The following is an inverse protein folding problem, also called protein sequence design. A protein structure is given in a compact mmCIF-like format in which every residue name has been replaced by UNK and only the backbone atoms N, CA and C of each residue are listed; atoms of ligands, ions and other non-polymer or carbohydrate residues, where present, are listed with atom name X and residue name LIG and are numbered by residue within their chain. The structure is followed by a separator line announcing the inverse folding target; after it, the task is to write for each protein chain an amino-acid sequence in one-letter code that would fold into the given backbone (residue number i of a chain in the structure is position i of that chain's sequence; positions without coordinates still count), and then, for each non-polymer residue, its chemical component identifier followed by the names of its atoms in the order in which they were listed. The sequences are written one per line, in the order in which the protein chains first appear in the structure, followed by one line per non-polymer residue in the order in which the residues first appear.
data_IF_396590275396
#
_entry.id   IF_396590275396
#
_cell.length_a   1.000
_cell.length_b   1.000
_cell.length_c   1.000
_cell.angle_alpha   90.00
_cell.angle_beta   90.00
_cell.angle_gamma   90.00
#
_symmetry.space_group_name_H-M   'P 1'
#
loop_
_entity.id
_entity.type
_entity.pdbx_description
1 polymer ?
#
# COMPACT_ATOMS: atom_id res chain seq x y z
N UNK A 1 -14.34 -10.46 9.62
CA UNK A 1 -14.57 -9.25 8.83
C UNK A 1 -15.22 -8.22 9.63
N UNK A 2 -14.85 -7.24 9.80
CA UNK A 2 -15.07 -5.80 10.24
C UNK A 2 -16.28 -5.70 9.26
N UNK A 3 -17.82 -6.05 9.37
CA UNK A 3 -18.80 -5.52 8.58
C UNK A 3 -19.06 -4.06 8.49
N UNK A 4 -19.61 -3.49 7.46
CA UNK A 4 -19.68 -2.37 6.90
C UNK A 4 -20.84 -1.97 7.52
N UNK A 5 -21.14 -0.96 8.54
CA UNK A 5 -22.44 -0.67 9.64
C UNK A 5 -22.78 0.02 8.79
N UNK A 6 -22.40 0.79 7.99
CA UNK A 6 -22.77 2.63 7.57
C UNK A 6 -22.09 2.31 6.32
N UNK A 7 -22.86 2.35 5.32
CA UNK A 7 -22.92 2.66 3.58
C UNK A 7 -23.74 4.12 2.99
N UNK A 8 -22.73 5.19 2.33
CA UNK A 8 -23.06 6.20 2.19
C UNK A 8 -22.56 6.98 0.94
N UNK A 9 -23.73 7.49 0.04
CA UNK A 9 -23.21 7.94 -1.38
C UNK A 9 -22.83 9.63 -1.03
N UNK A 10 -21.15 9.89 -0.93
CA UNK A 10 -21.04 11.27 -0.95
C UNK A 10 -20.56 11.53 -3.12
N UNK A 11 -21.51 12.87 -3.10
CA UNK A 11 -21.31 13.34 -4.45
C UNK A 11 -19.94 14.76 -3.99
N UNK A 12 -18.84 14.24 -5.02
CA UNK A 12 -17.80 15.45 -5.07
C UNK A 12 -17.58 16.13 -6.40
N UNK A 13 -16.85 16.86 -6.77
CA UNK A 13 -16.39 17.79 -7.44
C UNK A 13 -15.73 16.98 -8.42
N UNK A 14 -14.56 16.35 -7.99
CA UNK A 14 -13.82 16.14 -8.71
C UNK A 14 -13.06 14.88 -7.55
N UNK A 15 -12.78 13.46 -7.78
CA UNK A 15 -11.96 12.35 -7.37
C UNK A 15 -10.45 12.30 -7.65
N UNK A 16 -9.26 13.60 -8.29
CA UNK A 16 -8.21 13.60 -8.41
C UNK A 16 -7.70 14.68 -7.30
N UNK A 17 -7.23 14.52 -6.39
CA UNK A 17 -6.64 15.37 -5.93
C UNK A 17 -5.16 15.39 -5.40
N UNK A 18 -4.84 16.84 -6.00
CA UNK A 18 -2.92 17.10 -5.68
C UNK A 18 -2.57 16.42 -4.54
N UNK A 19 -1.56 15.67 -4.94
CA UNK A 19 -0.91 14.53 -3.97
C UNK A 19 0.42 15.31 -3.30
N UNK A 20 0.54 15.41 -2.07
CA UNK A 20 1.30 15.57 -0.78
C UNK A 20 2.85 14.43 -0.50
N UNK A 21 1.90 13.24 -1.28
CA UNK A 21 3.18 12.38 -1.33
C UNK A 21 4.26 12.29 -1.77
N UNK A 22 4.89 11.71 -1.27
CA UNK A 22 6.61 11.54 -2.08
C UNK A 22 6.47 10.95 -3.41
N UNK A 23 5.68 10.53 -4.08
CA UNK A 23 5.31 10.36 -5.40
C UNK A 23 4.64 10.94 -6.04
N UNK A 24 4.43 12.09 -5.57
CA UNK A 24 3.86 13.15 -6.27
C UNK A 24 2.63 13.22 -7.47
N UNK A 25 2.23 14.36 -7.87
CA UNK A 25 0.90 14.41 -8.94
C UNK A 25 -0.50 14.02 -8.44
N UNK A 26 -0.96 13.03 -8.44
CA UNK A 26 -2.67 12.79 -8.07
C UNK A 26 -2.58 11.82 -7.33
N UNK A 27 -3.51 11.99 -6.13
CA UNK A 27 -4.30 10.88 -5.00
C UNK A 27 -5.33 10.69 -5.33
N UNK A 28 -6.08 9.51 -5.62
CA UNK A 28 -7.10 9.46 -5.82
C UNK A 28 -7.40 7.96 -4.82
N UNK A 29 -8.72 8.54 -4.02
CA UNK A 29 -9.55 7.53 -3.04
C UNK A 29 -10.60 8.04 -3.49
N UNK A 30 -11.24 6.42 -4.25
CA UNK A 30 -12.74 6.79 -4.45
C UNK A 30 -14.22 6.08 -3.79
N UNK A 31 -13.29 5.92 -2.60
CA UNK A 31 -14.17 5.91 -1.35
C UNK A 31 -13.59 6.34 -0.06
N UNK A 32 -14.51 6.64 0.84
CA UNK A 32 -13.78 7.50 2.32
C UNK A 32 -14.01 6.14 3.36
N UNK A 33 -13.34 5.60 4.36
CA UNK A 33 -13.50 4.48 4.88
C UNK A 33 -12.71 3.18 4.08
N UNK A 34 -12.33 2.00 4.95
CA UNK A 34 -11.49 0.74 4.38
C UNK A 34 -12.19 -0.34 5.12
N UNK A 35 -13.00 -1.18 4.32
CA UNK A 35 -13.20 -2.70 5.26
C UNK A 35 -12.56 -3.11 5.44
N UNK A 36 -11.05 -2.91 5.34
CA UNK A 36 -10.17 -4.12 5.49
C UNK A 36 -9.48 -3.81 7.07
N UNK A 37 -10.10 -3.04 7.73
CA UNK A 37 -10.02 -2.42 8.91
C UNK A 37 -8.70 -2.52 9.94
N UNK A 38 -7.95 -2.55 8.60
CA UNK A 38 -5.83 -2.58 9.52
C UNK A 38 -5.88 -2.07 10.81
N UNK A 39 -5.47 -2.39 11.43
CA UNK A 39 -5.35 -2.07 12.90
C UNK A 39 -4.54 -1.18 13.22
N UNK A 40 -3.43 -1.13 12.20
CA UNK A 40 -1.75 -0.29 12.01
C UNK A 40 -2.03 0.92 10.84
N UNK A 41 -3.89 0.87 10.76
CA UNK A 41 -4.07 2.00 9.64
C UNK A 41 -3.57 3.25 9.78
N UNK A 42 -2.50 3.76 9.37
CA UNK A 42 -2.18 5.65 9.37
C UNK A 42 -3.34 6.65 8.60
N UNK A 43 -4.24 6.01 7.73
CA UNK A 43 -5.65 6.60 7.54
C UNK A 43 -6.63 6.67 8.18
N UNK A 44 -6.59 6.15 9.01
CA UNK A 44 -7.49 6.42 10.40
C UNK A 44 -8.04 7.67 10.84
N UNK A 45 -6.68 8.91 10.69
CA UNK A 45 -6.66 10.11 10.82
C UNK A 45 -8.09 10.75 9.99
N UNK A 46 -7.94 10.18 8.51
CA UNK A 46 -9.12 10.90 8.00
C UNK A 46 -10.17 11.10 8.38
N UNK A 47 -10.96 9.81 9.45
CA UNK A 47 -12.10 9.87 10.68
C UNK A 47 -12.57 11.82 10.68
N UNK A 48 -11.74 12.06 11.07
CA UNK A 48 -11.46 13.41 11.68
C UNK A 48 -12.63 14.65 10.91
N UNK A 49 -12.38 14.25 9.09
CA UNK A 49 -12.36 14.88 8.11
C UNK A 49 -13.88 14.21 7.52
N UNK A 50 -14.77 13.45 8.29
CA UNK A 50 -15.68 13.41 7.36
C UNK A 50 -17.08 13.17 7.80
N UNK A 51 -16.72 13.47 9.20
CA UNK A 51 -18.57 13.16 10.55
C UNK A 51 -18.49 11.96 11.01
N UNK A 52 -18.07 10.81 10.90
CA UNK A 52 -17.89 9.80 11.19
C UNK A 52 -17.71 9.58 12.38
N UNK A 53 -18.65 8.95 13.03
CA UNK A 53 -18.39 8.72 14.67
C UNK A 53 -18.29 7.07 14.83
N UNK A 54 -18.15 6.05 14.07
CA UNK A 54 -17.60 4.91 13.68
C UNK A 54 -16.68 4.57 13.61
N UNK A 55 -16.59 3.37 14.15
CA UNK A 55 -15.20 3.02 13.99
C UNK A 55 -14.60 2.76 12.76
N UNK A 56 -13.10 2.99 12.84
CA UNK A 56 -12.23 2.80 11.39
C UNK A 56 -12.20 1.50 11.12
N UNK A 57 -12.65 1.06 9.72
CA UNK A 57 -13.16 -0.17 9.13
C UNK A 57 -14.66 -0.34 9.12
N UNK A 58 -15.58 0.43 10.31
CA UNK A 58 -16.86 -0.15 9.75
C UNK A 58 -18.28 0.82 9.27
N UNK A 59 -17.24 1.61 8.33
CA UNK A 59 -18.19 2.74 7.38
C UNK A 59 -17.43 2.91 5.98
N UNK A 60 -18.35 2.88 4.89
CA UNK A 60 -17.80 3.17 3.67
C UNK A 60 -18.60 4.34 3.05
N UNK A 61 -18.19 5.23 2.76
CA UNK A 61 -18.58 6.10 1.42
C UNK A 61 -18.45 5.88 0.06
N UNK A 62 -19.38 6.11 -0.64
CA UNK A 62 -19.28 5.61 -2.28
C UNK A 62 -19.20 6.68 -2.62
N UNK A 63 -17.90 7.34 -3.22
CA UNK A 63 -17.64 8.46 -3.98
C UNK A 63 -18.45 8.77 -5.27
N UNK A 64 -19.32 9.87 -5.81
CA UNK A 64 -19.51 10.10 -7.01
C UNK A 64 -19.32 11.35 -7.05
N UNK A 65 -18.66 11.95 -8.88
CA UNK A 65 -17.68 12.83 -9.59
C UNK A 65 -18.65 12.78 -10.81
N UNK A 66 -18.45 13.81 -11.57
CA UNK A 66 -19.03 13.72 -12.76
C UNK A 66 -17.50 13.08 -13.68
N UNK A 67 -18.40 12.60 -14.88
CA UNK A 67 -17.44 12.17 -16.18
C UNK A 67 -16.11 13.23 -15.87
N UNK A 68 -14.73 12.66 -16.57
CA UNK A 68 -13.91 13.66 -17.09
C UNK A 68 -13.92 13.98 -18.20
N UNK A 69 -13.84 15.62 -18.56
CA UNK A 69 -14.58 16.10 -19.67
C UNK A 69 -13.06 15.50 -20.75
N UNK A 70 -11.73 16.08 -19.88
CA UNK A 70 -10.76 16.45 -20.76
C UNK A 70 -9.92 15.80 -19.05
N UNK A 71 -9.35 13.76 -19.86
CA UNK A 71 -8.79 13.39 -19.40
C UNK A 71 -7.40 13.45 -19.88
N UNK A 72 -6.84 14.22 -20.93
CA UNK A 72 -5.41 14.22 -21.51
C UNK A 72 -4.38 15.49 -20.63
N UNK A 73 -5.40 16.00 -19.79
CA UNK A 73 -4.77 17.43 -18.90
C UNK A 73 -3.80 15.99 -18.14
N UNK A 74 -4.25 14.93 -17.72
CA UNK A 74 -3.45 14.23 -16.70
C UNK A 74 -2.21 13.31 -17.28
N UNK A 75 -2.16 13.49 -18.85
CA UNK A 75 -0.84 13.43 -19.82
C UNK A 75 0.32 13.25 -19.26
N UNK A 76 1.38 12.43 -18.97
CA UNK A 76 3.04 12.79 -18.46
C UNK A 76 2.58 12.68 -16.58
N UNK A 77 1.48 12.84 -16.19
CA UNK A 77 0.88 13.15 -14.58
C UNK A 77 1.25 11.54 -13.86
N UNK A 78 1.63 11.41 -12.71
CA UNK A 78 1.01 10.39 -11.75
C UNK A 78 0.06 10.47 -10.92
N UNK A 79 -0.76 9.10 -11.28
CA UNK A 79 -2.00 9.08 -10.36
C UNK A 79 -1.86 7.97 -9.56
N UNK A 80 -1.91 7.91 -8.29
CA UNK A 80 -1.82 6.91 -7.64
C UNK A 80 -3.33 6.66 -6.74
N UNK A 81 -3.72 5.44 -6.48
CA UNK A 81 -5.42 4.98 -6.24
C UNK A 81 -4.68 4.51 -4.64
N UNK A 82 -5.48 4.56 -4.23
CA UNK A 82 -5.49 3.61 -3.02
C UNK A 82 -4.69 3.96 -1.63
N UNK A 83 -4.35 5.18 -1.42
CA UNK A 83 -3.16 5.78 -0.13
C UNK A 83 -4.00 6.05 0.94
N UNK A 84 -5.23 5.90 0.88
CA UNK A 84 -6.22 6.35 2.33
C UNK A 84 -7.26 5.36 2.22
N UNK A 85 -7.48 4.62 1.09
CA UNK A 85 -8.64 3.26 1.43
C UNK A 85 -8.00 2.42 0.47
N UNK A 86 -8.33 0.91 0.26
CA UNK A 86 -8.28 0.27 -0.24
C UNK A 86 -9.38 0.37 -1.89
N UNK A 87 -8.85 1.20 -3.33
CA UNK A 87 -9.96 0.96 -4.44
C UNK A 87 -10.66 -0.28 -4.85
N UNK A 88 -9.72 -1.10 -4.22
CA UNK A 88 -10.08 -2.55 -4.69
C UNK A 88 -10.91 -3.45 -2.99
N UNK A 89 -11.61 -2.49 -2.12
CA UNK A 89 -12.22 -3.32 -1.02
C UNK A 89 -13.44 -4.34 -1.76
N UNK A 90 -14.07 -5.02 -0.84
CA UNK A 90 -15.12 -5.95 -1.32
C UNK A 90 -15.82 -4.92 -2.11
N UNK A 91 -16.45 -4.12 -1.78
CA UNK A 91 -17.72 -3.16 -2.16
C UNK A 91 -17.28 -2.83 -3.55
N UNK A 92 -15.62 -2.76 -3.87
CA UNK A 92 -15.58 -2.40 -5.73
C UNK A 92 -16.10 -3.44 -6.58
N UNK A 93 -16.38 -4.63 -6.37
CA UNK A 93 -17.33 -5.69 -6.89
C UNK A 93 -18.57 -4.92 -7.22
N UNK A 94 -19.29 -4.38 -6.49
CA UNK A 94 -20.57 -3.52 -6.75
C UNK A 94 -20.51 -2.72 -7.81
N UNK A 95 -19.67 -1.76 -6.61
CA UNK A 95 -19.91 -0.16 -7.16
C UNK A 95 -19.07 0.63 -8.15
N UNK A 96 -17.64 -0.76 -8.78
CA UNK A 96 -16.71 -0.54 -9.56
C UNK A 96 -16.20 1.10 -10.12
N UNK A 97 -16.18 1.70 -9.01
CA UNK A 97 -15.89 2.98 -8.87
C UNK A 97 -14.43 3.46 -9.24
N UNK A 98 -13.42 2.60 -8.36
CA UNK A 98 -11.97 2.35 -9.14
C UNK A 98 -11.95 1.96 -10.83
N UNK A 99 -12.85 1.31 -11.37
CA UNK A 99 -12.67 0.73 -12.79
C UNK A 99 -13.33 1.92 -13.51
N UNK A 100 -14.55 2.35 -12.70
CA UNK A 100 -14.79 2.95 -13.57
C UNK A 100 -13.76 4.74 -14.22
N UNK A 101 -12.88 4.68 -13.42
CA UNK A 101 -12.17 5.70 -13.07
C UNK A 101 -10.80 5.24 -14.21
N UNK A 102 -10.49 4.44 -14.01
CA UNK A 102 -9.72 3.56 -15.07
C UNK A 102 -9.93 3.82 -16.70
N UNK A 103 -11.10 3.22 -16.60
CA UNK A 103 -11.91 3.33 -18.07
C UNK A 103 -11.87 4.83 -18.76
N UNK A 104 -12.44 6.09 -17.75
CA UNK A 104 -12.16 7.36 -18.04
C UNK A 104 -10.45 7.68 -18.73
N UNK A 105 -9.52 6.82 -18.11
CA UNK A 105 -8.19 7.54 -18.01
C UNK A 105 -7.88 6.69 -19.35
N UNK A 106 -8.54 5.93 -20.36
CA UNK A 106 -8.03 5.43 -21.29
C UNK A 106 -7.80 6.28 -22.39
N UNK A 107 -6.12 5.82 -23.22
CA UNK A 107 -5.69 6.64 -24.01
C UNK A 107 -4.94 7.70 -23.62
N UNK A 108 -4.77 7.95 -22.30
CA UNK A 108 -4.05 9.28 -21.60
C UNK A 108 -2.60 8.61 -21.83
N UNK A 109 -1.50 9.46 -21.87
CA UNK A 109 -0.52 8.59 -21.07
C UNK A 109 -0.01 9.08 -19.77
N UNK A 110 -1.20 8.99 -18.65
CA UNK A 110 -0.98 9.31 -17.49
C UNK A 110 0.09 7.73 -16.72
N UNK A 111 0.71 7.88 -15.92
CA UNK A 111 1.11 6.96 -14.86
C UNK A 111 0.87 6.27 -13.50
N UNK A 112 -0.27 5.18 -14.00
CA UNK A 112 -0.98 5.01 -12.80
C UNK A 112 -0.24 3.97 -11.82
N UNK A 113 -0.73 4.05 -11.15
CA UNK A 113 -0.17 2.89 -9.44
C UNK A 113 -1.36 3.06 -8.49
N UNK A 114 -2.06 1.94 -8.82
CA UNK A 114 -2.53 1.22 -8.05
C UNK A 114 -2.09 0.18 -6.73
N UNK A 115 -2.56 1.03 -5.44
CA UNK A 115 -1.88 -0.09 -4.07
C UNK A 115 -3.31 -0.29 -3.61
N UNK A 116 -3.17 -1.95 -3.50
CA UNK A 116 -4.45 -2.72 -2.80
C UNK A 116 -3.63 -4.11 -2.13
N UNK A 117 -4.72 -4.50 -1.15
CA UNK A 117 -4.11 -5.81 -0.66
C UNK A 117 -5.28 -6.60 -1.25
N UNK A 118 -6.52 -6.02 -1.71
CA UNK A 118 -7.66 -6.89 -2.91
C UNK A 118 -7.09 -7.96 -4.13
N UNK A 119 -7.26 -9.02 -3.85
CA UNK A 119 -7.24 -9.30 -5.72
C UNK A 119 -8.11 -9.30 -6.82
N UNK A 120 -8.98 -8.25 -6.07
CA UNK A 120 -10.57 -8.25 -6.93
C UNK A 120 -9.88 -7.03 -7.96
N UNK A 121 -8.53 -6.25 -8.09
CA UNK A 121 -7.65 -5.85 -8.28
C UNK A 121 -7.88 -5.92 -10.22
N UNK A 122 -7.79 -8.00 -9.90
CA UNK A 122 -7.58 -8.48 -10.90
C UNK A 122 -8.72 -8.56 -12.09
N UNK A 123 -9.57 -7.79 -11.60
CA UNK A 123 -10.71 -7.48 -12.78
C UNK A 123 -10.69 -5.99 -13.91
N UNK A 124 -9.53 -5.97 -13.25
CA UNK A 124 -9.09 -4.50 -14.24
C UNK A 124 -7.98 -4.87 -14.90
N UNK A 125 -7.08 -6.29 -15.12
CA UNK A 125 -6.56 -6.18 -16.13
C UNK A 125 -6.72 -5.55 -17.46
N UNK A 126 -7.90 -6.29 -17.92
CA UNK A 126 -7.79 -5.38 -19.40
C UNK A 126 -7.65 -4.25 -19.47
N UNK A 127 -8.30 -3.31 -18.80
CA UNK A 127 -8.35 -1.84 -18.38
C UNK A 127 -7.05 -1.60 -18.09
N UNK A 128 -6.15 -1.86 -17.29
CA UNK A 128 -4.42 -1.87 -17.01
C UNK A 128 -3.76 -1.73 -18.16
N UNK A 129 -4.06 -3.17 -18.79
CA UNK A 129 -3.26 -3.08 -20.22
C UNK A 129 -3.34 -1.88 -21.59
N UNK A 130 -3.97 -1.39 -21.45
CA UNK A 130 -4.80 -0.23 -21.92
C UNK A 130 -3.76 1.22 -21.72
N UNK A 131 -3.12 1.06 -20.60
CA UNK A 131 -2.28 2.05 -20.20
C UNK A 131 -1.03 2.48 -20.06
N UNK A 132 -0.29 2.60 -20.88
CA UNK A 132 1.58 3.19 -20.92
C UNK A 132 2.25 2.97 -20.12
N UNK A 133 1.80 3.15 -18.74
CA UNK A 133 2.55 3.25 -17.72
C UNK A 133 1.74 2.93 -16.40
N UNK A 134 1.02 1.51 -16.82
CA UNK A 134 0.47 0.64 -15.17
C UNK A 134 1.57 0.28 -14.29
N UNK A 135 1.25 0.41 -12.92
CA UNK A 135 1.87 -0.34 -11.91
C UNK A 135 0.84 -0.87 -10.80
N UNK A 136 1.21 -2.16 -10.60
CA UNK A 136 -0.20 -2.71 -9.22
C UNK A 136 0.98 -2.80 -8.11
N UNK A 137 0.96 -2.47 -7.14
CA UNK A 137 1.43 -2.44 -5.69
C UNK A 137 0.40 -3.43 -5.21
N UNK A 138 1.52 -4.12 -3.65
CA UNK A 138 0.81 -5.61 -3.80
C UNK A 138 0.63 -5.40 -2.13
N UNK A 139 0.02 -4.93 -1.28
CA UNK A 139 0.91 -4.67 0.20
C UNK A 139 0.86 -6.58 1.14
N UNK A 140 2.26 -6.60 1.29
CA UNK A 140 2.53 -7.83 2.09
C UNK A 140 3.17 -7.75 3.44
N UNK A 141 2.96 -7.73 4.69
CA UNK A 141 3.55 -6.94 5.94
C UNK A 141 3.72 -7.96 6.85
N UNK A 142 3.80 -9.37 6.06
CA UNK A 142 3.73 -11.12 6.63
C UNK A 142 3.71 -12.06 5.70
N UNK A 143 4.80 -13.17 6.37
CA UNK A 143 4.26 -14.46 5.34
C UNK A 143 3.64 -15.04 5.80
N UNK A 144 2.95 -15.39 7.56
CA UNK A 144 1.92 -15.46 8.68
C UNK A 144 0.54 -14.95 8.37
N UNK A 145 -0.46 -15.87 8.52
CA UNK A 145 -1.74 -15.62 7.74
C UNK A 145 -2.37 -15.29 9.32
N UNK A 146 -1.69 -16.29 10.42
CA UNK A 146 -2.09 -15.80 11.72
C UNK A 146 -2.20 -14.45 12.24
N UNK A 147 -0.71 -13.96 12.21
CA UNK A 147 -0.79 -12.40 12.13
C UNK A 147 -1.54 -11.52 11.14
N UNK A 148 -1.31 -11.96 9.94
CA UNK A 148 -2.35 -11.26 9.16
C UNK A 148 -3.57 -11.33 9.33
N UNK A 149 -4.27 -11.98 9.73
CA UNK A 149 -5.59 -12.16 10.88
C UNK A 149 -5.67 -11.58 11.86
N UNK A 150 -4.75 -11.20 12.61
CA UNK A 150 -5.22 -10.62 13.89
C UNK A 150 -4.79 -9.04 13.82
N UNK A 151 -4.61 -8.59 12.39
CA UNK A 151 -4.01 -7.38 11.84
C UNK A 151 -4.78 -6.56 10.62
N UNK A 152 -5.43 -7.50 10.05
CA UNK A 152 -6.26 -6.79 8.71
C UNK A 152 -7.36 -7.90 8.07
N UNK A 153 -8.44 -7.30 7.81
CA UNK A 153 -9.62 -8.39 6.89
C UNK A 153 -9.46 -8.59 5.71
N UNK A 154 -8.53 -8.00 5.29
CA UNK A 154 -7.80 -8.18 3.68
C UNK A 154 -7.78 -9.50 3.33
N UNK A 155 -8.11 -9.63 1.94
CA UNK A 155 -7.26 -11.38 1.37
C UNK A 155 -6.10 -11.53 2.29
N UNK A 156 -5.88 -13.01 2.04
CA UNK A 156 -5.08 -13.58 2.52
C UNK A 156 -3.83 -13.52 1.92
N UNK A 157 -2.24 -13.54 2.54
CA UNK A 157 -1.03 -13.51 1.78
C UNK A 157 -1.03 -14.20 0.68
N UNK A 158 -1.40 -15.55 1.05
CA UNK A 158 -1.81 -16.27 -0.61
C UNK A 158 -2.16 -15.78 -1.51
N UNK A 159 -2.82 -15.39 -1.51
CA UNK A 159 -4.16 -14.13 -2.55
C UNK A 159 -3.41 -13.08 -2.59
N UNK A 160 -2.43 -12.63 -1.83
CA UNK A 160 -2.27 -11.24 -2.71
C UNK A 160 -0.89 -11.51 -3.51
N UNK A 161 -0.36 -12.44 -3.04
CA UNK A 161 1.16 -12.82 -4.29
C UNK A 161 0.51 -13.78 -5.09
N UNK A 162 -0.68 -14.46 -5.35
CA UNK A 162 -1.25 -14.99 -6.74
C UNK A 162 -1.66 -13.65 -7.83
N UNK A 163 -2.44 -13.01 -7.32
CA UNK A 163 -2.98 -12.29 -7.56
C UNK A 163 -1.21 -10.72 -8.50
N UNK A 164 -0.34 -10.81 -7.54
CA UNK A 164 0.70 -10.13 -8.16
C UNK A 164 1.37 -11.29 -9.36
N UNK A 165 1.71 -12.50 -8.78
CA UNK A 165 1.91 -12.87 -10.04
C UNK A 165 1.19 -13.23 -11.36
N UNK A 166 0.02 -13.09 -11.12
CA UNK A 166 -0.88 -12.90 -12.65
C UNK A 166 -0.69 -11.86 -12.95
N UNK A 167 -0.25 -10.36 -12.30
CA UNK A 167 0.05 -9.35 -13.13
C UNK A 167 1.38 -9.19 -13.71
N UNK A 168 1.97 -9.77 -13.15
CA UNK A 168 3.47 -9.97 -13.46
C UNK A 168 3.62 -10.90 -14.82
N UNK A 169 2.93 -11.77 -14.87
CA UNK A 169 2.69 -12.41 -16.19
C UNK A 169 1.70 -11.94 -17.58
N UNK A 170 1.45 -11.64 -17.07
CA UNK A 170 0.52 -10.40 -17.90
C UNK A 170 1.09 -8.77 -18.67
N UNK A 171 2.35 -9.11 -17.76
CA UNK A 171 3.25 -8.01 -18.55
C UNK A 171 3.19 -6.87 -17.67
N UNK A 172 1.91 -6.44 -16.79
CA UNK A 172 1.88 -5.52 -16.24
C UNK A 172 2.81 -5.41 -14.56
N UNK A 173 3.30 -4.12 -14.55
CA UNK A 173 4.44 -3.65 -13.71
C UNK A 173 4.13 -3.61 -12.02
N UNK A 174 4.36 -4.54 -11.17
CA UNK A 174 4.21 -4.90 -10.31
C UNK A 174 5.48 -4.67 -9.49
N UNK A 175 4.44 -4.48 -7.79
CA UNK A 175 5.43 -3.91 -6.46
C UNK A 175 4.78 -4.94 -5.17
N UNK A 176 6.01 -5.77 -4.68
CA UNK A 176 5.67 -6.23 -3.52
C UNK A 176 6.26 -5.19 -2.81
N UNK A 177 4.42 -4.25 -1.87
CA UNK A 177 4.95 -3.54 -0.94
C UNK A 177 5.03 -4.02 -0.22
N UNK A 178 6.22 -4.20 0.79
CA UNK A 178 6.60 -4.68 2.24
C UNK A 178 5.94 -3.55 3.34
N UNK A 179 4.85 -3.63 3.84
CA UNK A 179 4.34 -2.09 4.12
C UNK A 179 3.37 -2.78 5.14
N UNK A 180 3.28 -2.40 6.26
CA UNK A 180 4.58 -1.83 7.54
C UNK A 180 4.99 -2.93 8.02
N UNK A 181 6.74 -3.23 8.01
CA UNK A 181 7.07 -4.16 8.94
C UNK A 181 7.21 -3.77 10.07
N UNK A 182 6.71 -4.86 10.71
CA UNK A 182 6.74 -4.82 12.21
C UNK A 182 7.94 -5.51 13.08
N UNK A 183 8.37 -4.95 13.58
CA UNK A 183 9.97 -4.87 14.22
C UNK A 183 10.09 -6.66 14.92
N UNK A 184 10.84 -7.87 14.71
CA UNK A 184 11.24 -8.68 15.24
C UNK A 184 9.54 -10.16 14.75
N UNK A 185 8.47 -9.45 14.17
CA UNK A 185 7.57 -10.28 13.53
C UNK A 185 7.53 -10.40 11.99
N UNK A 186 7.40 -9.36 11.19
CA UNK A 186 7.77 -9.48 9.54
C UNK A 186 9.36 -10.12 9.19
N UNK A 187 9.23 -11.23 8.30
CA UNK A 187 10.17 -11.65 8.12
C UNK A 187 10.66 -10.93 6.59
N UNK A 188 11.51 -10.06 6.10
CA UNK A 188 11.28 -9.54 5.17
C UNK A 188 12.39 -10.31 4.13
N UNK A 189 13.24 -11.06 5.06
CA UNK A 189 13.75 -11.93 3.73
C UNK A 189 13.02 -13.14 3.34
N UNK A 190 12.21 -13.87 3.95
CA UNK A 190 10.90 -14.83 3.14
C UNK A 190 10.30 -13.90 2.64
N UNK A 191 9.64 -12.85 2.77
CA UNK A 191 8.95 -12.25 1.86
C UNK A 191 9.84 -11.51 0.40
N UNK A 192 10.66 -11.36 0.51
CA UNK A 192 11.48 -11.33 -0.51
C UNK A 192 11.65 -12.40 -1.06
N UNK A 193 11.90 -13.45 -0.88
CA UNK A 193 12.35 -14.91 -1.66
C UNK A 193 10.89 -15.55 -2.07
N UNK A 194 9.70 -15.42 -1.40
CA UNK A 194 8.41 -15.51 -1.90
C UNK A 194 8.01 -14.56 -3.31
N UNK A 195 8.58 -13.33 -3.06
CA UNK A 195 8.47 -12.05 -4.60
C UNK A 195 8.79 -12.19 -5.73
N UNK A 196 10.81 -12.59 -5.57
CA UNK A 196 11.65 -12.44 -5.89
C UNK A 196 11.57 -12.44 -7.56
N UNK A 197 10.24 -13.23 -8.43
CA UNK A 197 10.52 -14.16 -9.19
C UNK A 197 9.16 -13.44 -9.95
N UNK A 198 8.56 -12.57 -9.33
CA UNK A 198 7.21 -12.07 -9.82
C UNK A 198 6.58 -11.02 -9.37
N UNK A 199 7.95 -9.89 -8.95
CA UNK A 199 7.70 -8.60 -8.15
C UNK A 199 9.25 -7.99 -9.53
N UNK A 200 8.51 -6.72 -10.23
CA UNK A 200 9.40 -6.19 -10.83
C UNK A 200 10.52 -4.97 -9.36
N UNK A 201 9.27 -4.79 -8.42
CA UNK A 201 10.05 -3.89 -7.19
C UNK A 201 9.59 -4.91 -6.01
N UNK A 202 10.57 -4.34 -5.11
CA UNK A 202 10.31 -4.87 -4.05
C UNK A 202 10.50 -3.55 -2.46
N UNK A 203 9.49 -2.63 -2.35
CA UNK A 203 9.35 -1.79 -1.51
C UNK A 203 9.43 -2.16 0.00
N UNK A 204 10.17 -1.55 0.94
CA UNK A 204 10.34 -1.61 2.52
C UNK A 204 10.02 -0.39 3.45
N UNK A 205 8.66 -0.78 3.75
CA UNK A 205 8.72 0.40 4.61
C UNK A 205 8.45 -0.32 6.28
N UNK A 206 9.01 0.86 7.18
CA UNK A 206 8.75 0.70 8.45
C UNK A 206 7.40 0.99 9.07
N UNK A 207 7.04 0.31 9.96
CA UNK A 207 6.32 0.67 10.84
C UNK A 207 6.13 1.84 11.49
N UNK A 208 5.39 2.83 11.34
CA UNK A 208 5.22 4.11 11.88
C UNK A 208 4.11 4.34 12.76
N UNK A 209 4.54 4.00 14.24
CA UNK A 209 3.50 3.60 15.38
C UNK A 209 3.59 5.12 15.77
N UNK A 210 2.45 6.34 15.29
CA UNK A 210 1.34 7.24 15.47
C UNK A 210 0.14 7.29 16.14
N UNK A 211 -0.33 8.66 15.98
CA UNK A 211 -1.28 8.97 16.25
C UNK A 211 -2.63 7.53 17.32
N UNK A 212 -3.53 7.41 17.23
CA UNK A 212 -4.49 6.53 18.26
C UNK A 212 -4.07 5.31 18.03
N UNK A 213 -3.49 4.87 16.82
CA UNK A 213 -3.50 3.12 16.76
C UNK A 213 -2.10 2.65 17.17
N UNK A 214 -1.28 3.67 17.69
CA UNK A 214 -0.12 3.14 18.45
C UNK A 214 -0.40 2.46 19.97
N UNK A 215 -1.13 3.03 20.41
CA UNK A 215 -1.33 2.60 21.99
C UNK A 215 -2.35 0.96 21.70
N UNK A 216 -2.76 0.74 20.56
CA UNK A 216 -3.72 -0.56 20.33
C UNK A 216 -2.21 -1.72 19.92
N UNK A 217 -1.53 -1.23 18.80
CA UNK A 217 -0.36 -2.16 18.39
C UNK A 217 0.34 -3.07 19.96
N UNK A 218 0.82 -1.52 20.46
CA UNK A 218 1.44 -1.07 21.46
C UNK A 218 0.82 -3.00 22.67
N UNK A 219 -0.30 -2.28 22.88
CA UNK A 219 -1.00 -3.53 23.99
C UNK A 219 -0.98 -4.77 23.45
N UNK A 220 -1.24 -4.95 21.81
CA UNK A 220 -1.50 -6.14 21.38
C UNK A 220 -0.05 -6.81 21.51
N UNK A 221 1.17 -6.28 20.98
CA UNK A 221 2.59 -6.61 21.47
C UNK A 221 2.68 -7.13 22.82
N UNK A 222 2.32 -6.58 23.78
CA UNK A 222 2.43 -6.40 24.92
C UNK A 222 1.76 -8.21 25.45
N UNK A 223 0.72 -8.21 24.86
CA UNK A 223 0.00 -8.85 24.64
C UNK A 223 0.08 -10.66 23.86
N UNK A 224 0.77 -10.35 22.69
CA UNK A 224 1.06 -11.59 21.94
C UNK A 224 2.56 -11.95 22.20
N UNK A 225 3.27 -10.77 22.28
CA UNK A 225 4.62 -11.25 21.83
C UNK A 225 5.52 -10.12 23.19
N UNK A 226 5.45 -10.78 24.26
CA UNK A 226 5.31 -10.05 25.46
C UNK A 226 7.33 -9.95 25.38
N UNK A 227 8.29 -10.52 24.75
CA UNK A 227 9.61 -10.75 24.58
C UNK A 227 10.02 -9.28 23.47
N UNK A 228 8.99 -8.78 22.62
CA UNK A 228 9.18 -7.79 22.23
C UNK A 228 9.40 -6.81 22.88
N UNK A 229 8.44 -6.41 23.61
CA UNK A 229 8.19 -5.33 24.16
C UNK A 229 9.34 -4.37 24.76
N UNK A 230 10.15 -4.69 24.97
CA UNK A 230 12.06 -3.84 24.93
C UNK A 230 12.25 -3.43 23.75
N UNK A 231 12.12 -4.17 22.35
CA UNK A 231 12.29 -3.50 21.27
C UNK A 231 11.23 -2.87 20.67
N UNK A 232 10.27 -2.55 21.31
CA UNK A 232 9.13 -1.67 20.51
C UNK A 232 9.24 -0.48 21.81
N UNK A 233 9.65 -0.25 22.94
CA UNK A 233 9.91 0.52 23.51
C UNK A 233 11.38 1.50 22.89
N UNK A 234 12.48 0.81 22.41
CA UNK A 234 13.77 1.30 22.18
C UNK A 234 13.22 1.93 21.25
N UNK A 235 12.31 1.31 19.65
CA UNK A 235 12.73 2.23 18.62
C UNK A 235 10.97 3.53 18.51
N UNK A 236 10.07 3.06 19.50
CA UNK A 236 9.06 3.84 19.47
C UNK A 236 8.66 5.33 20.75
N UNK A 237 9.44 4.79 21.41
CA UNK A 237 9.19 5.82 23.08
C UNK A 237 10.96 6.09 22.65
N UNK A 238 11.72 5.42 22.26
CA UNK A 238 12.90 6.31 22.93
C UNK A 238 13.83 6.63 21.32
N UNK A 239 12.92 6.11 20.14
CA UNK A 239 13.75 6.73 18.65
C UNK A 239 14.43 6.03 18.47
N UNK A 240 14.86 4.97 18.83
CA UNK A 240 16.25 3.96 18.49
C UNK A 240 16.27 3.30 17.36
N UNK A 241 17.44 3.40 16.31
CA UNK A 241 17.32 3.13 14.93
C UNK A 241 17.95 1.72 14.99
N UNK A 242 18.65 1.19 15.74
CA UNK A 242 19.63 -0.33 15.85
C UNK A 242 19.13 -1.05 15.08
N UNK A 243 17.83 -1.45 15.23
CA UNK A 243 17.35 -2.34 14.30
C UNK A 243 16.77 -2.16 13.26
N UNK A 244 16.62 -0.98 12.79
CA UNK A 244 16.34 -0.51 11.26
C UNK A 244 17.46 -0.29 10.65
N UNK A 245 18.58 -0.01 11.14
CA UNK A 245 20.43 -0.38 10.43
C UNK A 245 20.60 -1.91 10.39
N UNK A 246 20.53 -2.80 11.54
CA UNK A 246 20.64 -3.94 11.10
C UNK A 246 20.21 -4.91 9.95
N UNK A 247 18.64 -4.36 9.83
CA UNK A 247 17.88 -5.04 9.09
C UNK A 247 17.89 -4.55 7.86
N UNK A 248 18.40 -3.66 7.62
CA UNK A 248 19.26 -2.46 6.24
C UNK A 248 20.52 -2.60 5.42
N UNK A 249 21.45 -3.32 6.66
CA UNK A 249 22.76 -4.37 6.28
C UNK A 249 22.03 -5.66 6.06
N UNK A 250 20.88 -6.65 6.36
CA UNK A 250 20.81 -7.83 6.29
C UNK A 250 19.96 -7.54 4.49
N UNK A 251 19.42 -6.58 4.46
CA UNK A 251 18.18 -6.51 2.85
C UNK A 251 19.61 -6.42 1.63
N UNK A 252 20.47 -5.49 2.41
CA UNK A 252 21.99 -5.16 1.25
C UNK A 252 23.13 -6.44 1.27
N UNK A 253 22.90 -7.19 2.62
CA UNK A 253 23.61 -8.69 2.00
C UNK A 253 22.94 -9.76 1.39
N UNK A 254 21.68 -9.79 1.09
CA UNK A 254 20.30 -10.59 -0.13
C UNK A 254 20.70 -10.01 -1.08
N UNK A 255 20.42 -8.27 -1.53
CA UNK A 255 20.88 -7.55 -2.50
C UNK A 255 22.10 -8.19 -3.27
N UNK A 256 23.32 -8.22 -2.29
CA UNK A 256 24.70 -8.50 -2.92
C UNK A 256 24.32 -10.11 -2.85
N UNK A 257 24.54 -11.22 -2.39
CA UNK A 257 23.81 -12.59 -3.04
C UNK A 257 23.21 -12.68 -4.35
N UNK A 258 22.36 -11.80 -4.48
CA UNK A 258 21.58 -12.47 -5.20
C UNK A 258 21.28 -11.67 -6.66
N UNK A 259 22.56 -10.67 -6.44
CA UNK A 259 22.75 -9.35 -7.79
C UNK A 259 21.33 -8.38 -8.16
N UNK A 260 20.44 -8.32 -6.59
CA UNK A 260 19.65 -7.16 -6.85
C UNK A 260 20.04 -5.97 -6.77
N UNK A 261 19.44 -5.06 -7.51
CA UNK A 261 19.73 -3.34 -7.36
C UNK A 261 19.09 -3.23 -6.31
N UNK A 262 20.13 -1.85 -5.45
CA UNK A 262 19.13 -1.72 -3.90
C UNK A 262 19.13 -0.05 -4.31
N UNK A 263 18.13 0.36 -3.86
CA UNK A 263 18.12 1.99 -3.85
C UNK A 263 17.65 2.57 -2.24
N UNK A 264 17.61 3.55 -2.30
CA UNK A 264 17.46 3.83 -0.68
C UNK A 264 16.04 5.37 -1.32
N UNK A 265 15.10 5.35 -1.03
CA UNK A 265 14.21 6.97 -1.19
C UNK A 265 14.11 7.21 -2.36
N UNK A 266 14.42 6.60 -3.30
CA UNK A 266 14.18 6.78 -5.02
C UNK A 266 13.21 5.98 -5.43
N UNK A 267 13.01 6.43 -6.73
CA UNK A 267 12.18 5.09 -7.44
C UNK A 267 12.60 5.07 -8.63
N UNK A 268 13.02 3.73 -8.87
CA UNK A 268 13.71 3.48 -10.21
C UNK A 268 12.67 3.23 -11.57
N UNK A 269 12.94 4.26 -12.44
CA UNK A 269 12.83 3.95 -13.82
C UNK A 269 12.83 2.69 -14.45
N UNK A 270 12.43 2.16 -15.79
CA UNK A 270 12.22 1.07 -16.24
C UNK A 270 11.40 -0.12 -15.66
N UNK A 271 11.43 -1.53 -16.29
CA UNK A 271 11.24 -3.15 -15.79
C UNK A 271 12.53 -3.22 -15.35
N UNK A 272 12.70 -3.98 -13.95
CA UNK A 272 13.24 -5.48 -13.59
C UNK A 272 13.45 -6.14 -14.28
N UNK A 273 14.24 -6.77 -14.61
CA UNK A 273 14.16 -8.52 -15.38
C UNK A 273 13.69 -9.65 -14.05
N UNK A 274 13.12 -10.62 -14.80
CA UNK A 274 12.75 -11.63 -14.28
C UNK A 274 13.42 -11.69 -13.06
N UNK A 275 13.12 -12.09 -11.64
CA UNK A 275 14.42 -12.86 -10.70
C UNK A 275 14.70 -12.18 -10.47
N UNK A 276 14.75 -10.45 -10.79
CA UNK A 276 16.06 -9.61 -10.53
C UNK A 276 15.17 -8.21 -9.72
N UNK A 277 14.47 -8.47 -8.92
CA UNK A 277 13.48 -7.24 -8.50
C UNK A 277 14.64 -6.01 -7.81
N UNK A 278 14.15 -4.93 -8.23
CA UNK A 278 14.81 -3.75 -7.22
C UNK A 278 14.28 -3.23 -6.18
N UNK A 279 15.31 -3.66 -4.79
CA UNK A 279 14.72 -3.22 -3.40
C UNK A 279 14.94 -1.97 -3.37
N UNK A 280 13.42 -1.51 -2.55
CA UNK A 280 13.85 0.14 -2.44
C UNK A 280 13.48 -0.09 -1.31
N UNK A 281 14.34 0.58 -0.57
CA UNK A 281 14.52 0.70 1.22
C UNK A 281 13.63 2.39 1.39
N UNK A 282 12.32 2.60 1.69
CA UNK A 282 11.57 3.65 2.13
C UNK A 282 11.72 3.74 3.96
N UNK A 283 12.72 3.50 4.41
CA UNK A 283 13.04 3.66 6.29
C UNK A 283 13.17 4.64 6.63
N UNK A 284 12.14 5.69 7.23
CA UNK A 284 11.78 7.29 7.35
C UNK A 284 11.76 8.12 6.66
N UNK A 285 10.94 7.42 5.29
CA UNK A 285 11.09 8.41 4.39
C UNK A 285 10.17 10.00 4.58
N UNK A 286 9.50 9.76 5.74
CA UNK A 286 8.80 10.90 5.50
C UNK A 286 9.87 12.21 6.48
N UNK A 287 10.64 12.23 7.22
CA UNK A 287 12.01 12.63 7.66
C UNK A 287 12.42 13.44 6.72
N UNK A 288 12.61 12.78 5.49
CA UNK A 288 13.77 13.45 4.27
C UNK A 288 12.95 14.70 3.92
N UNK A 289 11.43 14.77 4.71
CA UNK A 289 10.55 15.73 3.93
C UNK A 289 10.82 17.06 4.70
N UNK A 290 11.11 16.81 6.56
CA UNK A 290 11.06 17.77 7.14
C UNK A 290 12.52 18.42 6.61
N UNK A 291 13.29 18.20 6.22
CA UNK A 291 14.62 18.39 6.36
C UNK A 291 14.82 19.24 5.06
N UNK A 292 13.91 18.85 4.15
CA UNK A 292 13.95 19.80 2.88
C UNK A 292 13.11 20.86 2.86
N UNK A 293 12.54 21.60 3.96
CA UNK A 293 11.80 22.43 3.75
C UNK A 293 12.30 23.87 4.48
#
# INVERSE_FOLDING_TARGET
MATVTTLAYKDVKTVMTKSSLPVGGYSVNPYVGCPHACRYCYASFMKRFTGHTEKWGTFLDVKNWPRITDPHKYDGQRIVIGSVTDGYNEHEATYRRTRMLLEQLRGTSAEIMVTTKSDLVLRAIDVLKTLPKETVSRSVNTPDEAFKDDMDDAPSIERRLSAMKTFHDEGIRTVCFVSPIFPGITDVPAIIDRAKDQADLIWLENLNLRGQFKGDIMRYIADKYPQLVPLYEEIYNKGKRDYWQALEAQVKQICSENDFPYLRNDLPYGRSKPGKPVIVNYFYHEEIRLNNK
#
